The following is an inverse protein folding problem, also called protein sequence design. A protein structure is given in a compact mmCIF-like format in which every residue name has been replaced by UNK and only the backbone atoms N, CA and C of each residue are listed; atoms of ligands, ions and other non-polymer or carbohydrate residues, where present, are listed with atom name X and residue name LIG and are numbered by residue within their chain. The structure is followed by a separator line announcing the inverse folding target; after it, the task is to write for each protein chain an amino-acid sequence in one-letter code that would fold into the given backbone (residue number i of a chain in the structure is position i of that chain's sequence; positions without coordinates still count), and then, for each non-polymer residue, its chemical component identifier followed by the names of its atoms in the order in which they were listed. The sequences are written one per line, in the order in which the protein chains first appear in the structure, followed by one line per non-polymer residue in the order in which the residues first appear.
data_IF_066914401986
#
_entry.id   IF_066914401986
#
_cell.length_a   1.000
_cell.length_b   1.000
_cell.length_c   1.000
_cell.angle_alpha   90.00
_cell.angle_beta   90.00
_cell.angle_gamma   90.00
#
_symmetry.space_group_name_H-M   'P 1'
#
loop_
_entity.id
_entity.type
_entity.pdbx_description
1 polymer ?
#
# COMPACT_ATOMS: atom_id res chain seq x y z
N UNK A 1 -7.06 -4.07 -8.75
CA UNK A 1 -6.62 -2.57 -9.14
C UNK A 1 -6.17 -3.02 -11.25
N UNK A 2 -7.18 -3.28 -11.72
CA UNK A 2 -6.62 -3.88 -13.51
C UNK A 2 -6.86 -1.93 -13.99
N UNK A 3 -7.74 -1.21 -13.35
CA UNK A 3 -7.20 -0.22 -13.91
C UNK A 3 -6.63 0.74 -14.12
N UNK A 4 -5.84 0.86 -12.56
CA UNK A 4 -4.59 1.66 -12.54
C UNK A 4 -3.68 0.70 -13.58
N UNK A 5 -3.34 -0.50 -13.68
CA UNK A 5 -2.53 -0.98 -14.72
C UNK A 5 -2.42 -0.64 -15.68
N UNK A 6 -3.55 -0.30 -16.75
CA UNK A 6 -3.32 0.51 -18.16
C UNK A 6 -3.07 2.12 -18.18
N UNK A 7 -2.66 2.32 -16.91
CA UNK A 7 -1.92 3.59 -17.43
C UNK A 7 -0.09 3.00 -16.56
N UNK A 8 0.04 2.07 -16.61
CA UNK A 8 1.77 1.40 -16.40
C UNK A 8 2.34 2.17 -17.78
N UNK A 9 2.67 2.28 -18.07
CA UNK A 9 4.00 2.54 -19.40
C UNK A 9 4.76 1.51 -19.39
N UNK A 10 5.03 0.90 -21.14
CA UNK A 10 6.06 0.31 -21.05
C UNK A 10 7.26 0.82 -20.79
N UNK A 11 8.43 -0.06 -20.86
CA UNK A 11 9.90 0.86 -20.36
C UNK A 11 10.27 1.39 -21.90
N UNK A 12 10.24 2.69 -21.75
CA UNK A 12 11.05 3.84 -22.75
C UNK A 12 10.52 4.29 -24.12
N UNK A 13 8.94 3.91 -23.70
CA UNK A 13 7.46 3.92 -24.28
C UNK A 13 7.30 3.32 -25.62
N UNK A 14 8.14 2.49 -25.77
CA UNK A 14 8.08 1.39 -26.52
C UNK A 14 6.93 0.23 -26.17
N UNK A 15 6.17 0.44 -26.99
CA UNK A 15 4.81 -1.09 -27.06
C UNK A 15 5.13 -2.29 -26.88
N UNK A 16 6.20 -2.89 -27.38
CA UNK A 16 6.89 -3.81 -28.25
C UNK A 16 8.01 -4.55 -26.41
N UNK A 17 8.25 -3.68 -26.33
CA UNK A 17 9.06 -3.32 -24.60
C UNK A 17 8.43 -4.16 -23.45
N UNK A 18 8.62 -4.40 -22.80
CA UNK A 18 8.45 -5.04 -21.29
C UNK A 18 8.02 -3.91 -20.21
N UNK A 19 6.62 -3.70 -20.37
CA UNK A 19 5.93 -3.33 -18.94
C UNK A 19 6.68 -2.28 -17.96
N UNK A 20 7.07 -1.95 -17.00
CA UNK A 20 7.65 -1.16 -15.68
C UNK A 20 7.20 -2.36 -14.79
N UNK A 21 7.65 -2.67 -13.99
CA UNK A 21 7.50 -3.90 -12.83
C UNK A 21 7.01 -2.90 -11.64
N UNK A 22 5.17 -2.76 -11.33
CA UNK A 22 4.34 -1.88 -11.02
C UNK A 22 3.83 -2.84 -9.88
N UNK A 23 3.31 -1.91 -8.58
CA UNK A 23 2.55 -2.76 -7.71
C UNK A 23 1.71 -2.16 -7.13
N UNK A 24 0.72 -2.04 -6.64
CA UNK A 24 -0.72 -1.30 -6.16
C UNK A 24 -0.93 -2.08 -4.81
N UNK A 25 -0.39 -1.44 -4.01
CA UNK A 25 -0.60 -1.48 -2.76
C UNK A 25 -2.31 -0.59 -1.52
N UNK A 26 -3.47 -1.96 -1.42
CA UNK A 26 -4.55 -0.81 -1.06
C UNK A 26 -4.61 -0.61 -0.12
N UNK A 27 -5.15 0.70 1.35
CA UNK A 27 -4.88 0.71 2.46
C UNK A 27 -6.00 1.26 2.75
N UNK A 28 -6.69 1.26 1.86
CA UNK A 28 -8.09 1.62 2.30
C UNK A 28 -8.79 1.50 3.53
N UNK A 29 -8.72 0.19 4.01
CA UNK A 29 -9.07 -0.07 5.17
C UNK A 29 -8.45 -0.25 6.91
N UNK A 30 -7.22 0.24 6.23
CA UNK A 30 -6.15 -0.29 7.44
C UNK A 30 -5.31 1.38 7.66
N UNK A 31 -5.53 2.28 6.76
CA UNK A 31 -4.90 3.45 6.91
C UNK A 31 -5.13 4.07 7.90
N UNK A 32 -6.87 4.24 8.11
CA UNK A 32 -7.33 4.40 9.58
C UNK A 32 -7.85 3.36 10.15
N UNK A 33 -7.32 3.17 11.48
CA UNK A 33 -7.72 2.47 12.74
C UNK A 33 -8.67 2.70 12.93
N UNK A 34 -9.87 1.79 13.18
CA UNK A 34 -10.96 1.36 13.52
C UNK A 34 -12.12 2.40 14.24
N UNK A 35 -12.30 3.99 14.17
CA UNK A 35 -12.76 5.06 14.72
C UNK A 35 -14.31 4.59 15.08
N UNK A 36 -14.87 3.52 14.38
CA UNK A 36 -16.14 2.66 14.91
C UNK A 36 -16.74 1.31 14.36
N UNK A 37 -15.47 0.72 14.26
CA UNK A 37 -15.61 -0.88 13.82
C UNK A 37 -14.85 -1.96 14.51
N UNK A 38 -13.85 -1.74 15.44
CA UNK A 38 -13.08 -2.26 16.16
C UNK A 38 -12.92 -2.02 17.33
N UNK A 39 -14.31 -1.68 18.30
CA UNK A 39 -14.18 -1.97 19.77
C UNK A 39 -14.10 -3.75 20.06
N UNK A 40 -13.99 -4.47 18.90
CA UNK A 40 -13.76 -5.78 19.19
C UNK A 40 -12.39 -6.44 18.87
N UNK A 41 -11.37 -5.39 18.25
CA UNK A 41 -9.75 -5.82 18.61
C UNK A 41 -9.22 -4.79 19.85
N UNK A 42 -8.87 -5.70 20.78
CA UNK A 42 -8.35 -5.49 21.93
C UNK A 42 -7.48 -4.44 21.67
N UNK A 43 -6.44 -3.15 22.01
CA UNK A 43 -6.21 -1.94 22.06
C UNK A 43 -4.95 -2.54 21.56
N UNK A 44 -4.72 -2.53 20.20
CA UNK A 44 -3.19 -2.86 20.59
C UNK A 44 -2.24 -1.20 19.83
N UNK A 45 -1.14 -1.92 21.23
CA UNK A 45 -0.44 -1.16 20.98
C UNK A 45 0.72 -0.14 20.72
N UNK A 46 0.66 -0.63 19.10
CA UNK A 46 1.11 -0.27 18.28
C UNK A 46 0.23 1.03 17.36
N UNK A 47 -0.96 1.33 17.54
CA UNK A 47 -1.75 1.97 16.86
C UNK A 47 -3.04 2.76 17.52
N UNK A 48 -2.74 4.20 17.60
CA UNK A 48 -3.57 5.39 18.40
C UNK A 48 -4.58 5.61 17.56
N UNK A 49 -6.14 5.67 18.08
CA UNK A 49 -7.16 5.97 17.58
C UNK A 49 -6.97 6.79 16.65
N UNK A 50 -7.64 6.59 15.55
CA UNK A 50 -7.53 7.10 13.56
C UNK A 50 -6.53 6.96 13.39
N UNK A 51 -5.04 7.36 13.20
CA UNK A 51 -4.37 7.03 12.28
C UNK A 51 -3.39 5.85 12.29
N UNK A 52 -2.91 5.36 11.76
CA UNK A 52 -2.01 3.64 11.45
C UNK A 52 -0.89 3.82 11.35
N UNK A 53 -0.67 4.61 9.96
CA UNK A 53 0.75 4.49 9.31
C UNK A 53 0.72 3.62 8.67
N UNK A 54 -0.35 2.42 8.66
CA UNK A 54 0.08 1.28 7.34
C UNK A 54 1.14 1.52 6.64
N UNK A 55 2.05 -0.16 6.35
CA UNK A 55 2.92 0.17 5.29
C UNK A 55 4.15 1.18 5.13
N UNK A 56 4.22 2.37 5.94
CA UNK A 56 5.63 2.90 6.08
C UNK A 56 6.73 2.61 6.50
N UNK A 57 6.56 1.56 7.56
CA UNK A 57 7.77 0.59 7.64
C UNK A 57 8.40 -0.67 6.67
N UNK A 58 6.79 -1.23 6.00
CA UNK A 58 6.83 -2.25 4.68
C UNK A 58 7.60 -1.53 3.71
N UNK A 59 7.18 -0.26 3.60
CA UNK A 59 7.93 0.27 2.12
C UNK A 59 9.37 0.34 2.11
N UNK A 60 9.44 1.18 3.63
CA UNK A 60 10.99 1.26 4.31
C UNK A 60 11.95 -0.04 3.76
N UNK A 61 11.40 -0.97 5.02
CA UNK A 61 11.79 -2.25 4.39
C UNK A 61 12.20 -2.90 3.15
N UNK A 62 11.50 -2.35 2.13
CA UNK A 62 11.49 -3.17 0.65
C UNK A 62 12.38 -2.42 -0.06
N UNK A 63 13.02 -0.87 0.34
CA UNK A 63 13.52 -0.85 -0.37
C UNK A 63 15.47 -0.47 0.32
N UNK A 64 15.67 -0.39 1.81
CA UNK A 64 16.30 -0.79 2.69
C UNK A 64 17.25 -1.83 2.43
N UNK A 65 16.09 -3.29 2.45
CA UNK A 65 16.80 -4.27 2.29
C UNK A 65 17.26 -4.92 1.13
N UNK A 66 18.48 -5.83 1.02
CA UNK A 66 19.14 -6.20 -0.10
C UNK A 66 18.69 -7.75 -0.43
#
# INVERSE_FOLDING_TARGET
ASFLEYFVPHRGYDEDADKIPWVHLDIAGTAWGPGSKARSEGANPLFEFGVSGVHVRTLHRLITDD
#
